data_IF_871643276258
#
_entry.id   IF_871643276258
#
_cell.length_a   1.000
_cell.length_b   1.000
_cell.length_c   1.000
_cell.angle_alpha   90.00
_cell.angle_beta   90.00
_cell.angle_gamma   90.00
#
_symmetry.space_group_name_H-M   'P 1'
#
loop_
_entity.id
_entity.type
_entity.pdbx_description
1 polymer ?
#
# COMPACT_ATOMS: atom_id res chain seq x y z
N UNK A 1 24.65 2.61 -10.77
CA UNK A 1 24.75 3.56 -9.87
C UNK A 1 23.99 3.68 -8.46
N UNK A 2 23.78 2.66 -8.08
CA UNK A 2 22.91 2.77 -6.72
C UNK A 2 23.09 3.48 -5.88
N UNK A 3 22.02 4.94 -5.68
CA UNK A 3 21.88 5.63 -4.97
C UNK A 3 22.19 5.36 -3.60
N UNK A 4 22.98 6.09 -2.12
CA UNK A 4 23.07 5.50 -1.28
C UNK A 4 21.60 5.75 -0.53
N UNK A 5 21.16 4.94 0.11
CA UNK A 5 19.52 5.07 1.15
C UNK A 5 19.46 6.14 1.51
N UNK A 6 18.17 7.37 1.44
CA UNK A 6 18.72 8.53 1.69
C UNK A 6 18.27 8.44 3.59
N UNK A 7 19.29 9.18 4.31
CA UNK A 7 18.94 9.17 5.62
C UNK A 7 17.92 9.63 6.27
N UNK A 8 16.64 10.23 5.18
CA UNK A 8 15.52 10.50 5.52
C UNK A 8 14.13 9.91 5.30
N UNK A 9 13.71 9.82 6.43
CA UNK A 9 12.16 8.86 6.25
C UNK A 9 11.33 9.23 4.76
N UNK A 10 10.84 8.40 4.09
CA UNK A 10 9.86 8.51 3.34
C UNK A 10 8.23 9.21 3.79
N UNK A 11 8.16 8.38 5.18
CA UNK A 11 6.97 8.60 5.61
C UNK A 11 7.44 8.38 6.79
N UNK A 12 6.94 9.52 7.60
CA UNK A 12 7.52 10.33 9.00
C UNK A 12 5.58 10.25 9.98
N UNK A 13 5.12 9.20 10.74
CA UNK A 13 4.33 9.61 11.19
C UNK A 13 4.36 10.03 12.80
N UNK A 14 4.16 11.32 13.43
CA UNK A 14 4.02 11.93 14.62
C UNK A 14 2.94 11.91 15.11
N UNK A 15 3.03 11.69 16.63
CA UNK A 15 2.07 12.05 17.98
C UNK A 15 0.76 11.27 17.26
N UNK A 16 0.43 10.67 16.51
CA UNK A 16 -1.20 9.96 15.81
C UNK A 16 -2.07 9.38 16.86
N UNK A 17 -2.90 10.46 16.86
CA UNK A 17 -4.23 10.20 17.43
C UNK A 17 -5.65 10.52 16.86
N UNK A 18 -6.38 9.42 16.29
CA UNK A 18 -7.49 9.28 16.03
C UNK A 18 -8.43 8.79 17.08
N UNK A 19 -9.77 9.44 17.62
CA UNK A 19 -10.93 9.53 18.17
C UNK A 19 -12.14 9.60 17.23
N UNK A 20 -13.11 8.55 17.44
CA UNK A 20 -14.58 8.85 17.53
C UNK A 20 -15.27 8.84 18.21
N UNK A 21 -15.88 9.54 18.15
CA UNK A 21 -16.74 10.42 19.52
C UNK A 21 -15.66 10.11 21.02
N UNK A 22 -16.71 9.17 21.94
CA UNK A 22 -15.77 9.15 22.89
C UNK A 22 -14.77 7.38 22.88
N UNK A 23 -14.55 6.79 22.12
CA UNK A 23 -13.74 5.85 21.96
C UNK A 23 -12.29 6.38 21.14
N UNK A 24 -10.87 5.86 21.84
CA UNK A 24 -9.88 6.36 20.86
C UNK A 24 -9.63 5.22 20.05
N UNK A 25 -9.30 5.60 19.34
CA UNK A 25 -8.69 3.99 18.08
C UNK A 25 -7.27 4.37 18.04
N UNK A 26 -6.64 5.49 17.80
CA UNK A 26 -5.35 5.29 17.91
C UNK A 26 -4.80 6.04 19.06
N UNK A 27 -3.66 6.39 19.99
CA UNK A 27 -3.30 7.00 21.27
C UNK A 27 -2.22 7.11 21.27
N UNK A 28 -1.08 8.51 20.58
CA UNK A 28 -0.13 8.61 20.73
C UNK A 28 0.85 7.84 19.80
N UNK A 29 0.67 7.25 18.33
CA UNK A 29 1.61 6.78 17.97
C UNK A 29 2.28 7.54 16.78
N UNK A 30 3.87 7.06 16.96
CA UNK A 30 4.94 7.79 15.97
C UNK A 30 5.68 6.26 15.84
N UNK A 31 6.43 6.25 14.17
CA UNK A 31 7.03 5.77 13.89
C UNK A 31 7.30 6.21 12.58
N UNK A 32 8.09 5.70 11.43
CA UNK A 32 8.51 5.93 10.25
C UNK A 32 8.91 5.11 9.45
N UNK A 33 8.88 4.91 8.06
CA UNK A 33 8.94 4.17 6.74
C UNK A 33 9.95 4.57 6.06
N UNK A 34 11.02 4.08 4.89
CA UNK A 34 11.76 4.31 4.10
C UNK A 34 11.60 3.73 3.17
N UNK A 35 11.71 4.80 1.66
CA UNK A 35 11.80 4.11 0.75
C UNK A 35 12.93 2.92 0.44
N UNK A 36 12.93 1.86 -0.41
CA UNK A 36 12.98 0.35 -0.83
C UNK A 36 13.13 -0.39 1.13
N UNK A 37 12.18 -0.25 1.51
CA UNK A 37 11.44 -0.70 2.60
C UNK A 37 10.11 -1.05 2.61
N UNK A 38 10.41 -2.16 3.23
CA UNK A 38 8.64 -3.04 3.51
C UNK A 38 8.66 -3.06 5.49
N UNK A 39 8.13 -2.16 5.34
CA UNK A 39 7.14 -1.70 6.97
C UNK A 39 6.10 -2.49 7.03
N UNK A 40 5.82 -3.28 7.89
CA UNK A 40 4.85 -3.93 8.36
C UNK A 40 4.42 -3.38 9.64
N UNK A 41 3.06 -3.16 9.47
CA UNK A 41 2.19 -2.74 10.93
C UNK A 41 1.32 -3.93 11.05
N UNK A 42 1.82 -4.20 12.38
CA UNK A 42 1.03 -5.63 12.81
C UNK A 42 0.41 -5.26 14.45
N UNK A 43 -0.32 -6.67 15.15
CA UNK A 43 -1.10 -6.10 16.62
C UNK A 43 -2.40 -6.56 15.85
N UNK A 44 -2.80 -7.26 17.42
CA UNK A 44 -4.32 -8.15 17.82
C UNK A 44 -5.30 -7.24 16.84
N UNK A 45 -6.60 -8.31 16.99
CA UNK A 45 -7.57 -7.59 16.00
C UNK A 45 -7.86 -6.14 16.79
N UNK A 46 -8.80 -4.82 16.13
CA UNK A 46 -9.16 -3.90 16.81
C UNK A 46 -7.80 -3.24 17.55
N UNK A 47 -6.00 -3.44 17.16
CA UNK A 47 -5.20 -2.95 17.77
C UNK A 47 -5.06 -1.36 17.21
N UNK A 48 -5.92 -0.98 15.58
CA UNK A 48 -5.71 -0.05 15.30
C UNK A 48 -5.25 0.73 13.69
N UNK A 49 -4.92 -0.66 13.51
CA UNK A 49 -3.96 -0.96 12.12
C UNK A 49 -4.31 -0.28 10.64
N UNK A 50 -5.84 -0.55 10.71
CA UNK A 50 -6.45 -0.11 9.59
C UNK A 50 -6.83 1.11 9.75
N UNK A 51 -7.00 1.98 10.98
CA UNK A 51 -7.30 3.36 11.09
C UNK A 51 -5.81 3.88 11.10
N UNK A 52 -4.49 3.59 11.09
CA UNK A 52 -3.44 4.35 10.71
C UNK A 52 -3.41 4.53 9.23
N UNK A 53 -3.68 3.37 8.62
CA UNK A 53 -3.47 3.33 7.15
C UNK A 53 -5.01 4.11 6.76
N UNK A 54 -5.86 4.28 6.96
CA UNK A 54 -7.27 5.49 6.84
C UNK A 54 -6.57 6.60 6.92
N UNK A 55 -5.90 6.98 8.13
CA UNK A 55 -5.26 8.46 8.06
C UNK A 55 -4.31 9.21 7.42
N UNK A 56 -3.27 7.71 7.49
CA UNK A 56 -2.29 7.93 5.87
C UNK A 56 -2.75 8.11 4.53
N UNK A 57 -3.77 7.51 4.19
CA UNK A 57 -4.69 7.33 2.75
C UNK A 57 -6.08 8.21 2.56
N UNK A 58 -5.53 9.35 3.60
CA UNK A 58 -6.75 10.29 3.72
C UNK A 58 -8.11 9.80 3.65
N UNK A 59 -8.09 8.53 3.79
CA UNK A 59 -10.03 8.33 4.13
C UNK A 59 -10.53 9.23 5.80
N UNK A 60 -9.70 9.38 6.73
CA UNK A 60 -9.88 9.80 7.99
C UNK A 60 -8.42 11.20 8.42
N UNK A 61 -9.22 11.95 8.50
CA UNK A 61 -8.40 13.49 9.42
C UNK A 61 -7.96 12.72 10.42
N UNK A 62 -6.78 12.87 11.15
CA UNK A 62 -6.20 12.14 12.62
C UNK A 62 -7.07 13.83 13.70
N UNK A 63 -7.85 13.44 14.64
CA UNK A 63 -7.66 14.33 15.69
C UNK A 63 -6.57 14.60 16.09
N UNK A 64 -5.19 14.44 16.46
CA UNK A 64 -3.97 15.04 16.92
C UNK A 64 -2.82 14.17 15.72
N UNK A 65 -1.79 14.94 15.46
CA UNK A 65 -0.73 14.54 15.01
C UNK A 65 0.18 14.85 13.50
N UNK A 66 1.02 14.55 13.25
CA UNK A 66 1.57 15.20 11.89
C UNK A 66 1.85 14.06 10.88
N UNK A 67 1.49 13.83 9.63
CA UNK A 67 1.54 12.95 8.34
C UNK A 67 2.30 13.81 7.93
N UNK A 68 4.10 13.34 7.48
CA UNK A 68 4.89 13.95 6.52
C UNK A 68 5.42 12.66 5.73
N UNK A 69 4.94 13.22 4.49
CA UNK A 69 5.53 12.44 3.02
C UNK A 69 6.64 12.95 2.93
N UNK A 70 7.60 12.49 2.35
CA UNK A 70 8.80 12.99 1.28
C UNK A 70 9.34 12.22 0.23
N UNK A 71 8.64 12.36 -0.65
CA UNK A 71 8.60 11.74 -2.01
C UNK A 71 8.12 12.89 -3.51
N UNK A 72 8.77 12.11 -4.74
CA UNK A 72 8.66 12.72 -5.89
C UNK A 72 9.23 14.15 -6.09
N UNK A 73 10.09 14.79 -4.83
CA UNK A 73 10.91 16.03 -5.00
C UNK A 73 9.93 16.67 -4.57
N UNK A 74 9.28 16.20 -3.31
CA UNK A 74 8.29 17.73 -2.24
C UNK A 74 8.13 17.03 -0.99
N UNK A 75 7.76 17.75 -0.14
CA UNK A 75 7.37 17.07 0.79
C UNK A 75 6.16 17.38 1.14
N UNK A 76 4.76 16.22 1.72
CA UNK A 76 3.59 17.05 1.56
C UNK A 76 3.11 16.54 3.30
N UNK A 77 2.30 17.23 3.85
CA UNK A 77 1.55 16.73 4.92
C UNK A 77 -0.15 16.67 4.89
N UNK A 78 0.22 15.13 5.02
CA UNK A 78 -1.02 14.56 4.16
C UNK A 78 -2.32 14.64 5.02
N UNK A 79 -2.50 14.87 6.38
CA UNK A 79 -3.22 15.42 7.34
C UNK A 79 -3.89 16.32 6.83
N UNK A 80 -3.68 17.07 6.16
CA UNK A 80 -3.78 18.41 5.78
C UNK A 80 -4.73 18.32 4.16
N UNK A 81 -3.85 17.53 3.23
CA UNK A 81 -4.10 17.33 2.39
C UNK A 81 -6.06 16.94 2.20
N UNK A 82 -6.52 16.72 0.73
CA UNK A 82 -7.84 15.53 0.53
C UNK A 82 -7.29 14.36 0.03
N UNK A 83 -8.26 13.28 0.59
CA UNK A 83 -7.51 11.88 0.29
C UNK A 83 -7.44 11.86 -1.66
N UNK A 84 -8.01 12.48 -2.33
CA UNK A 84 -7.77 12.19 -3.94
C UNK A 84 -6.32 12.77 -4.26
N UNK A 85 -6.02 14.36 -3.50
CA UNK A 85 -4.72 14.85 -3.81
C UNK A 85 -3.36 13.46 -3.25
N UNK A 86 -4.21 12.97 -2.20
CA UNK A 86 -2.58 12.24 -1.87
C UNK A 86 -2.48 11.11 -2.69
N UNK A 87 -3.33 10.49 -3.29
CA UNK A 87 -3.07 9.81 -4.59
C UNK A 87 -2.46 10.30 -5.81
N UNK A 88 -2.92 11.60 -6.24
CA UNK A 88 -2.73 12.42 -7.01
C UNK A 88 -0.85 13.42 -6.99
N UNK A 89 -1.14 13.46 -6.28
CA UNK A 89 -0.01 14.36 -5.71
C UNK A 89 0.96 14.02 -5.36
N UNK A 90 0.89 13.57 -3.87
CA UNK A 90 1.98 12.63 -3.12
C UNK A 90 2.11 11.47 -3.53
N UNK A 91 1.15 10.72 -4.15
CA UNK A 91 1.56 9.54 -4.79
C UNK A 91 1.38 8.26 -4.27
N UNK A 92 0.70 8.33 -2.97
CA UNK A 92 0.59 6.98 -2.04
C UNK A 92 -0.62 6.40 -2.95
N UNK A 93 -0.29 4.86 -3.09
CA UNK A 93 -1.29 4.08 -3.99
C UNK A 93 -1.92 3.03 -2.32
N UNK A 94 -3.23 2.41 -2.53
CA UNK A 94 -3.35 1.82 -1.61
C UNK A 94 -4.21 0.67 -1.95
N UNK A 95 -4.28 -0.43 -1.79
CA UNK A 95 -5.29 -1.54 -2.01
C UNK A 95 -6.24 -1.80 -0.70
N UNK A 96 -6.96 -2.67 -0.82
CA UNK A 96 -8.02 -2.74 0.37
C UNK A 96 -8.20 -4.27 0.43
N UNK A 97 -8.72 -4.65 1.06
CA UNK A 97 -8.70 -6.58 1.97
C UNK A 97 -9.26 -6.98 0.90
N UNK A 98 -10.30 -6.35 0.73
CA UNK A 98 -11.42 -6.63 -0.25
C UNK A 98 -10.79 -6.69 -1.74
N UNK A 99 -10.29 -7.29 -2.89
CA UNK A 99 -9.92 -6.72 -4.25
C UNK A 99 -11.10 -6.04 -4.64
N UNK A 100 -10.36 -4.97 -5.42
CA UNK A 100 -11.37 -3.67 -5.92
C UNK A 100 -11.09 -3.65 -7.24
N UNK A 101 -11.54 -4.68 -8.29
CA UNK A 101 -11.15 -4.42 -9.78
C UNK A 101 -12.87 -4.26 -10.53
N UNK A 102 -12.56 -3.82 -11.49
CA UNK A 102 -13.54 -3.81 -12.43
C UNK A 102 -13.81 -5.08 -12.95
N UNK A 103 -14.61 -5.68 -12.59
CA UNK A 103 -14.75 -7.21 -12.17
C UNK A 103 -15.31 -7.33 -14.50
N UNK A 104 -16.38 -6.91 -14.84
CA UNK A 104 -16.53 -6.55 -16.38
C UNK A 104 -15.57 -6.21 -17.34
N UNK A 105 -14.38 -5.35 -16.68
CA UNK A 105 -12.94 -5.10 -17.66
C UNK A 105 -12.52 -6.10 -18.15
N UNK A 106 -11.75 -6.21 -19.30
CA UNK A 106 -10.60 -6.75 -19.51
C UNK A 106 -9.29 -7.07 -18.02
N UNK A 107 -8.59 -7.49 -18.14
CA UNK A 107 -7.23 -7.43 -17.35
C UNK A 107 -6.55 -6.27 -17.39
N UNK A 108 -6.09 -6.25 -18.98
CA UNK A 108 -5.14 -5.17 -19.69
C UNK A 108 -6.29 -3.48 -19.17
N UNK A 109 -7.35 -3.60 -19.85
CA UNK A 109 -8.37 -2.31 -18.98
C UNK A 109 -8.03 -1.76 -17.59
N UNK A 110 -8.27 -2.87 -16.83
CA UNK A 110 -8.11 -2.84 -15.34
C UNK A 110 -6.49 -1.81 -15.55
N UNK A 111 -5.36 -2.18 -15.83
CA UNK A 111 -4.29 -1.49 -15.26
C UNK A 111 -4.41 0.13 -16.60
N UNK A 112 -4.86 0.37 -17.58
CA UNK A 112 -5.38 1.60 -18.38
C UNK A 112 -6.17 2.48 -17.38
N UNK A 113 -7.11 2.02 -16.68
CA UNK A 113 -8.23 3.12 -16.20
C UNK A 113 -7.20 3.38 -14.93
N UNK A 114 -5.95 2.66 -13.93
CA UNK A 114 -5.13 3.41 -13.09
C UNK A 114 -4.43 4.72 -13.60
N UNK A 115 -4.46 4.64 -14.73
CA UNK A 115 -3.29 5.51 -15.57
C UNK A 115 -4.32 6.70 -16.13
N UNK A 116 -5.61 6.61 -15.97
CA UNK A 116 -6.72 8.12 -16.59
C UNK A 116 -6.18 8.81 -16.36
N UNK A 117 -5.59 9.78 -14.99
CA UNK A 117 -5.20 10.93 -14.65
C UNK A 117 -3.93 11.75 -15.66
N UNK A 118 -3.11 10.65 -15.91
CA UNK A 118 -2.25 10.68 -16.89
C UNK A 118 -2.28 11.15 -18.07
N UNK A 119 -3.35 10.47 -18.78
CA UNK A 119 -4.51 10.06 -20.27
C UNK A 119 -5.02 11.68 -20.52
N UNK A 120 -6.00 11.85 -18.91
CA UNK A 120 -6.30 13.36 -19.32
C UNK A 120 -6.14 14.76 -19.28
N UNK A 121 -4.36 14.52 -18.77
CA UNK A 121 -3.49 15.65 -18.50
C UNK A 121 -2.74 15.68 -19.70
N UNK A 122 -2.92 14.80 -20.79
CA UNK A 122 -2.56 14.47 -21.83
C UNK A 122 -3.33 14.46 -23.27
N UNK A 123 -4.61 15.04 -22.91
CA UNK A 123 -5.90 14.90 -23.62
C UNK A 123 -5.99 16.32 -23.86
N UNK A 124 -5.50 16.93 -22.73
CA UNK A 124 -5.89 18.49 -22.52
C UNK A 124 -6.83 18.88 -22.94
N UNK A 125 -7.91 19.48 -21.46
CA UNK A 125 -8.94 19.90 -20.85
C UNK A 125 -9.89 20.79 -21.96
N UNK A 126 -9.64 21.09 -23.32
CA UNK A 126 -9.68 22.20 -24.49
C UNK A 126 -10.09 21.32 -25.44
N UNK A 127 -10.79 22.41 -26.58
CA UNK A 127 -11.49 22.04 -27.81
C UNK A 127 -10.22 21.89 -28.82
N UNK A 128 -8.70 22.14 -28.14
CA UNK A 128 -7.50 21.80 -28.87
C UNK A 128 -7.43 20.70 -29.22
N UNK A 129 -8.13 19.48 -28.95
CA UNK A 129 -7.76 18.13 -29.09
C UNK A 129 -7.37 18.13 -30.60
N UNK A 130 -7.27 18.90 -31.65
CA UNK A 130 -6.50 18.06 -32.86
C UNK A 130 -5.31 18.78 -33.00
N UNK A 131 -4.82 19.59 -31.98
CA UNK A 131 -2.92 19.78 -31.99
C UNK A 131 -2.83 18.91 -31.05
N UNK A 132 -3.49 18.32 -30.10
CA UNK A 132 -3.17 17.44 -29.19
C UNK A 132 -2.37 15.94 -29.23
N UNK A 133 -3.41 15.67 -30.93
CA UNK A 133 -2.84 14.15 -31.38
C UNK A 133 -1.79 13.21 -31.03
N UNK A 134 -0.79 13.85 -31.23
CA UNK A 134 0.66 13.30 -31.56
C UNK A 134 0.75 13.19 -29.70
N UNK A 135 0.65 13.98 -28.98
CA UNK A 135 0.84 14.23 -27.46
C UNK A 135 0.40 12.98 -26.83
N UNK A 136 -1.56 12.55 -27.14
CA UNK A 136 -2.35 11.77 -26.44
C UNK A 136 -1.54 10.78 -27.03
N UNK A 137 -1.63 10.14 -28.75
CA UNK A 137 -0.84 9.18 -28.62
C UNK A 137 -0.07 8.94 -28.24
N UNK A 138 1.12 9.60 -27.95
CA UNK A 138 2.47 9.00 -26.95
C UNK A 138 2.33 8.71 -25.53
N UNK A 139 1.10 9.46 -25.18
CA UNK A 139 1.05 9.31 -23.71
C UNK A 139 0.06 7.60 -23.17
N UNK A 140 -0.75 7.55 -24.36
CA UNK A 140 -1.49 6.45 -24.73
C UNK A 140 -0.17 4.97 -24.77
N UNK A 141 0.62 4.94 -25.66
CA UNK A 141 1.57 4.08 -26.27
C UNK A 141 2.14 3.85 -24.69
N UNK A 142 2.68 4.91 -23.94
CA UNK A 142 3.61 4.92 -22.90
C UNK A 142 2.23 4.33 -21.49
N UNK A 143 1.21 4.83 -21.86
CA UNK A 143 0.31 3.77 -20.65
C UNK A 143 -0.11 1.78 -21.37
N UNK A 144 -0.15 2.04 -22.57
CA UNK A 144 0.35 0.40 -22.51
C UNK A 144 1.31 -0.16 -22.56
N UNK A 145 2.38 0.70 -22.68
CA UNK A 145 4.01 -0.60 -22.53
C UNK A 145 3.99 -0.22 -20.96
N UNK A 146 3.22 0.51 -20.74
CA UNK A 146 3.58 0.26 -18.63
C UNK A 146 2.54 -0.46 -18.01
N UNK A 147 1.59 -0.88 -18.99
CA UNK A 147 0.79 -2.17 -18.38
C UNK A 147 0.84 -3.57 -19.24
N UNK A 148 1.67 -3.60 -20.24
CA UNK A 148 2.15 -4.64 -20.63
C UNK A 148 3.43 -5.54 -20.13
N UNK A 149 4.29 -4.20 -19.47
CA UNK A 149 5.40 -4.27 -18.60
C UNK A 149 4.59 -5.32 -17.08
N UNK A 150 3.54 -4.41 -16.70
CA UNK A 150 3.16 -4.98 -15.25
C UNK A 150 2.49 -6.27 -15.26
N UNK A 151 1.79 -6.79 -16.72
CA UNK A 151 1.44 -7.70 -17.19
C UNK A 151 2.02 -9.24 -17.09
N UNK A 152 3.38 -8.58 -17.72
CA UNK A 152 4.73 -9.68 -17.72
C UNK A 152 4.96 -9.98 -16.43
N UNK A 153 5.03 -8.91 -15.44
CA UNK A 153 5.95 -9.09 -14.14
C UNK A 153 4.97 -9.88 -13.04
N UNK A 154 3.82 -9.85 -13.39
CA UNK A 154 2.16 -10.64 -12.89
C UNK A 154 1.96 -11.47 -13.25
N UNK A 155 2.87 -12.08 -14.65
CA UNK A 155 2.29 -13.39 -15.17
C UNK A 155 1.04 -13.26 -15.54
N UNK A 156 0.45 -12.22 -16.04
CA UNK A 156 -1.11 -12.47 -16.40
C UNK A 156 -1.19 -12.22 -18.25
N UNK A 157 -0.05 -12.10 -18.73
CA UNK A 157 0.35 -11.38 -20.19
C UNK A 157 -0.95 -12.17 -21.45
N UNK A 158 -1.11 -13.51 -21.00
CA UNK A 158 -2.24 -14.24 -21.57
C UNK A 158 -3.43 -14.20 -21.39
N UNK A 159 -3.75 -13.71 -20.42
CA UNK A 159 -5.21 -12.99 -19.72
C UNK A 159 -5.58 -12.03 -20.00
N UNK A 160 -4.69 -11.19 -20.97
CA UNK A 160 -4.87 -9.47 -21.18
C UNK A 160 -5.90 -9.54 -21.43
N UNK A 161 -6.88 -9.73 -22.10
CA UNK A 161 -8.00 -9.45 -22.72
C UNK A 161 -9.24 -10.25 -21.86
N UNK A 162 -9.13 -11.20 -21.51
CA UNK A 162 -10.00 -11.69 -20.45
C UNK A 162 -10.64 -10.67 -19.30
N UNK A 163 -11.78 -11.08 -18.85
CA UNK A 163 -12.41 -10.41 -17.85
C UNK A 163 -11.96 -10.65 -16.36
N UNK A 164 -11.38 -9.54 -15.77
CA UNK A 164 -10.70 -9.57 -14.49
C UNK A 164 -11.67 -10.63 -13.45
N UNK A 165 -13.04 -10.24 -13.62
CA UNK A 165 -13.25 -11.05 -12.82
C UNK A 165 -13.36 -12.68 -12.80
N UNK A 166 -13.14 -13.12 -13.69
CA UNK A 166 -12.97 -14.25 -14.08
C UNK A 166 -11.50 -15.26 -13.80
N UNK A 167 -10.82 -14.63 -13.38
CA UNK A 167 -9.73 -14.81 -13.30
C UNK A 167 -9.42 -15.64 -11.46
N UNK A 168 -8.19 -16.50 -11.09
CA UNK A 168 -8.73 -16.92 -10.03
C UNK A 168 -8.53 -15.99 -8.77
N UNK A 169 -8.62 -16.64 -7.55
CA UNK A 169 -8.30 -14.94 -6.48
C UNK A 169 -7.14 -14.55 -6.47
N UNK A 170 -6.09 -15.29 -6.29
CA UNK A 170 -4.66 -14.84 -6.49
C UNK A 170 -4.37 -14.00 -7.49
N UNK A 171 -5.15 -14.25 -8.87
CA UNK A 171 -4.54 -13.35 -9.66
C UNK A 171 -4.88 -12.45 -10.08
N UNK A 172 -6.52 -12.13 -9.31
CA UNK A 172 -6.85 -10.76 -9.29
C UNK A 172 -6.41 -10.03 -8.37
N UNK A 173 -5.55 -11.29 -7.27
CA UNK A 173 -4.90 -9.90 -6.29
C UNK A 173 -3.93 -9.39 -6.55
N UNK A 174 -2.60 -9.95 -7.70
CA UNK A 174 -1.18 -9.89 -8.19
C UNK A 174 -2.01 -8.84 -9.17
N UNK A 175 -3.24 -8.74 -9.81
CA UNK A 175 -3.54 -7.46 -11.15
C UNK A 175 -3.86 -6.41 -9.70
N UNK A 176 -4.71 -6.66 -8.89
CA UNK A 176 -5.24 -5.22 -7.83
C UNK A 176 -3.42 -4.56 -7.91
N UNK A 177 -2.63 -5.43 -6.90
CA UNK A 177 -1.50 -4.92 -6.87
C UNK A 177 -0.67 -3.83 -8.12
N UNK A 178 -0.85 -4.76 -9.29
CA UNK A 178 -0.01 -4.20 -10.39
C UNK A 178 -0.95 -3.42 -10.94
N UNK A 179 -1.98 -2.63 -10.67
CA UNK A 179 -3.24 -1.40 -10.93
C UNK A 179 -2.66 -0.40 -10.06
N UNK A 180 -2.70 -0.89 -8.67
CA UNK A 180 -1.69 0.27 -8.10
C UNK A 180 -0.71 0.55 -8.48
N UNK A 181 0.53 0.16 -9.01
CA UNK A 181 1.45 0.01 -9.26
C UNK A 181 1.37 0.93 -10.62
N UNK A 182 0.60 0.85 -11.31
CA UNK A 182 0.28 1.82 -13.09
C UNK A 182 0.63 3.24 -12.29
N UNK A 183 -0.27 3.56 -11.14
CA UNK A 183 -0.04 5.01 -10.75
C UNK A 183 1.35 5.62 -10.62
N UNK A 184 2.40 4.80 -10.42
CA UNK A 184 3.56 5.01 -10.05
C UNK A 184 3.54 5.72 -8.81
N UNK A 185 3.42 4.94 -7.91
CA UNK A 185 3.61 5.49 -6.34
C UNK A 185 4.95 5.85 -5.78
N UNK A 186 5.33 6.67 -5.15
CA UNK A 186 6.17 6.32 -4.11
C UNK A 186 5.86 5.14 -2.91
N UNK A 187 4.50 5.71 -2.39
CA UNK A 187 4.11 4.42 -1.37
C UNK A 187 3.28 3.82 -1.51
N UNK A 188 3.41 2.96 -1.48
CA UNK A 188 1.97 1.48 -1.38
C UNK A 188 1.64 0.70 -0.15
N UNK A 189 0.24 1.36 0.08
CA UNK A 189 -0.13 0.69 1.22
C UNK A 189 -0.76 -0.65 1.56
N UNK A 190 -0.70 -1.32 1.66
CA UNK A 190 -1.25 -3.22 1.39
C UNK A 190 -1.98 -3.33 2.62
N UNK A 191 -2.98 -3.37 2.65
CA UNK A 191 -4.06 -3.74 3.72
C UNK A 191 -4.30 -5.53 3.87
N UNK A 192 -3.93 -7.12 4.65
CA UNK A 192 -3.60 -8.29 4.23
C UNK A 192 -3.87 -8.45 2.82
N UNK A 193 -2.99 -8.40 2.21
CA UNK A 193 -2.76 -8.75 0.73
C UNK A 193 -2.75 -9.92 0.76
N UNK A 194 -2.13 -10.92 1.66
CA UNK A 194 -1.99 -12.54 1.39
C UNK A 194 -3.48 -13.26 2.10
N UNK A 195 -4.34 -12.40 2.48
CA UNK A 195 -5.53 -12.95 3.10
C UNK A 195 -6.36 -14.32 2.18
N UNK A 196 -6.77 -15.08 2.33
CA UNK A 196 -7.60 -15.83 1.21
C UNK A 196 -6.64 -16.87 0.45
N UNK A 197 -5.19 -16.50 0.00
CA UNK A 197 -4.52 -17.21 -0.63
C UNK A 197 -3.99 -18.38 -0.26
N UNK A 198 -3.48 -19.48 -1.25
CA UNK A 198 -2.69 -20.75 -0.68
C UNK A 198 -1.17 -20.32 -0.70
N UNK A 199 -0.39 -21.37 0.03
CA UNK A 199 0.83 -20.83 0.81
C UNK A 199 1.94 -20.43 -1.18
N UNK A 200 1.39 -21.40 -1.53
CA UNK A 200 2.23 -20.69 -3.11
C UNK A 200 1.80 -19.43 -4.06
N UNK A 201 0.16 -19.23 -3.73
CA UNK A 201 0.11 -17.45 -4.33
C UNK A 201 0.70 -16.80 -3.36
N UNK A 202 0.79 -16.92 -1.91
CA UNK A 202 1.49 -16.28 -0.41
C UNK A 202 2.95 -16.27 -1.20
N UNK A 203 3.52 -17.39 -1.89
CA UNK A 203 5.08 -16.85 -1.93
C UNK A 203 5.18 -16.20 -3.33
N UNK A 204 4.26 -15.89 -4.16
CA UNK A 204 4.56 -15.48 -4.99
C UNK A 204 3.89 -14.16 -5.22
N UNK A 205 3.18 -13.67 -4.31
CA UNK A 205 2.89 -12.50 -3.55
C UNK A 205 4.43 -11.77 -3.46
N UNK A 206 4.87 -12.12 -2.05
CA UNK A 206 5.69 -12.10 -0.90
C UNK A 206 7.20 -11.58 -2.54
N UNK A 207 7.03 -12.51 -3.48
CA UNK A 207 8.48 -12.42 -4.55
C UNK A 207 7.87 -10.87 -5.23
N UNK A 208 6.38 -10.76 -5.88
CA UNK A 208 6.21 -9.32 -6.26
C UNK A 208 6.61 -7.91 -5.38
N UNK A 209 6.03 -7.98 -4.00
CA UNK A 209 6.36 -7.08 -3.18
C UNK A 209 8.03 -6.71 -2.80
N UNK A 210 8.76 -7.66 -2.82
CA UNK A 210 10.48 -7.70 -2.49
C UNK A 210 10.55 -7.20 -4.00
N UNK A 211 10.16 -7.56 -5.22
CA UNK A 211 10.59 -7.08 -6.28
C UNK A 211 10.19 -5.70 -6.51
N UNK A 212 8.69 -5.24 -5.95
CA UNK A 212 8.27 -3.44 -6.32
C UNK A 212 9.24 -2.83 -5.64
N UNK A 213 9.69 -3.05 -3.84
CA UNK A 213 10.63 -2.84 -3.39
C UNK A 213 12.23 -2.12 -3.98
N UNK A 214 12.80 -3.56 -4.06
CA UNK A 214 13.82 -3.51 -4.84
C UNK A 214 14.23 -2.52 -6.14
N UNK A 215 13.44 -3.16 -7.26
CA UNK A 215 13.66 -2.43 -8.82
C UNK A 215 12.82 -1.42 -8.63
N UNK A 216 11.58 -1.04 -8.31
CA UNK A 216 10.79 0.22 -8.36
C UNK A 216 11.23 1.21 -7.24
N UNK A 217 11.81 1.25 -5.94
CA UNK A 217 12.22 1.24 -5.07
C UNK A 217 11.51 2.64 -4.38
N UNK A 218 10.43 1.81 -4.29
CA UNK A 218 9.32 2.09 -3.08
C UNK A 218 9.07 2.16 -2.27
N UNK A 219 8.59 2.52 -0.99
CA UNK A 219 8.73 2.31 0.13
C UNK A 219 6.72 1.31 0.03
N UNK A 220 6.88 -0.06 1.14
CA UNK A 220 5.52 -0.46 1.48
C UNK A 220 5.17 -0.52 2.70
N UNK A 221 4.13 -0.06 2.76
CA UNK A 221 3.13 -0.28 4.21
C UNK A 221 2.15 -1.62 4.13
N UNK A 222 2.79 -2.61 5.35
CA UNK A 222 2.29 -3.83 4.56
C UNK A 222 1.30 -3.85 6.31
N UNK A 223 -0.10 -3.60 6.35
CA UNK A 223 -0.84 -4.92 7.40
C UNK A 223 -0.55 -6.13 7.19
N UNK A 224 -0.71 -7.07 8.11
CA UNK A 224 -0.66 -8.36 7.59
C UNK A 224 -0.87 -9.26 9.39
N UNK A 225 -1.72 -10.45 9.26
CA UNK A 225 -1.79 -10.88 10.30
C UNK A 225 -1.14 -12.43 10.31
N UNK A 226 -0.63 -12.71 9.35
CA UNK A 226 0.17 -13.78 9.12
C UNK A 226 1.76 -13.29 9.40
N UNK A 227 2.11 -13.89 10.19
CA UNK A 227 3.60 -13.82 10.82
C UNK A 227 4.72 -14.58 10.31
N UNK A 228 4.30 -15.19 9.44
CA UNK A 228 4.91 -15.86 8.27
C UNK A 228 5.36 -15.23 7.61
N UNK A 229 4.48 -14.37 6.82
CA UNK A 229 4.87 -13.74 5.69
C UNK A 229 5.67 -12.07 6.42
N UNK A 230 4.97 -11.46 7.15
CA UNK A 230 5.64 -10.53 7.99
C UNK A 230 7.22 -10.64 8.03
N UNK A 231 7.40 -11.68 8.79
CA UNK A 231 9.01 -12.19 9.20
C UNK A 231 10.07 -12.35 7.89
N UNK A 232 9.23 -13.31 6.84
CA UNK A 232 10.28 -13.00 5.94
C UNK A 232 10.15 -12.25 4.83
N UNK A 233 9.48 -11.03 4.81
CA UNK A 233 9.72 -10.03 3.64
C UNK A 233 9.68 -8.39 4.05
N UNK A 234 9.10 -7.93 6.02
CA UNK A 234 9.31 -6.90 6.18
C UNK A 234 10.56 -6.67 6.82
N UNK A 235 11.49 -5.63 6.41
CA UNK A 235 12.36 -5.02 7.09
C UNK A 235 12.51 -4.27 8.45
N UNK A 236 11.35 -3.88 8.52
CA UNK A 236 10.85 -2.89 9.44
C UNK A 236 9.51 -3.26 10.19
N UNK A 237 9.38 -3.52 11.22
CA UNK A 237 8.08 -3.99 11.92
C UNK A 237 7.83 -2.64 13.17
N UNK A 238 6.28 -2.45 13.06
CA UNK A 238 5.84 -1.74 13.87
C UNK A 238 4.27 -2.37 14.48
N UNK A 239 4.64 -2.41 16.18
CA UNK A 239 3.70 -3.63 16.51
C UNK A 239 2.81 -2.39 17.59
N UNK A 240 1.38 -2.66 16.98
CA UNK A 240 0.44 -1.93 17.58
C UNK A 240 -0.57 -2.69 18.89
N UNK A 241 -1.29 -2.29 20.35
CA UNK A 241 -1.86 -2.87 20.64
C UNK A 241 -2.78 -2.01 20.74
N UNK A 242 -4.15 -1.94 21.38
CA UNK A 242 -5.21 -0.87 22.12
C UNK A 242 -4.97 0.23 21.63
N UNK A 243 -4.53 0.95 20.18
CA UNK A 243 -4.22 1.55 19.65
C UNK A 243 -3.11 2.91 20.08
N UNK A 244 -1.94 2.13 20.53
CA UNK A 244 -0.79 2.38 21.51
C UNK A 244 0.30 1.72 20.27
N UNK A 245 1.59 2.18 19.82
CA UNK A 245 2.72 1.16 19.50
C UNK A 245 3.50 0.80 20.91
N UNK A 246 3.71 -0.48 20.90
CA UNK A 246 4.00 -1.78 21.90
C UNK A 246 5.58 -1.48 21.75
N UNK A 247 6.07 -2.27 20.23
CA UNK A 247 7.20 -2.91 20.10
C UNK A 247 7.58 -1.86 18.74
N UNK A 248 8.78 -2.07 17.94
CA UNK A 248 9.16 -1.35 16.71
C UNK A 248 10.83 -2.04 16.14
N UNK A 249 11.27 -2.48 15.65
CA UNK A 249 12.27 -2.99 15.04
C UNK A 249 12.06 -4.06 14.19
N UNK A 250 13.36 -4.57 13.33
CA UNK A 250 13.45 -5.92 12.68
C UNK A 250 12.84 -7.13 12.98
N UNK A 251 12.30 -8.01 12.14
CA UNK A 251 11.78 -9.12 12.75
C UNK A 251 12.09 -10.02 14.17
N UNK A 252 13.51 -10.31 14.21
CA UNK A 252 14.06 -10.83 15.65
C UNK A 252 14.00 -9.98 16.75
N UNK A 253 13.89 -8.74 16.80
CA UNK A 253 13.61 -7.57 17.47
C UNK A 253 12.21 -8.04 18.48
N UNK A 254 11.41 -8.17 16.89
CA UNK A 254 10.09 -8.22 17.15
C UNK A 254 10.05 -9.50 17.69
N UNK A 255 9.87 -10.75 17.16
CA UNK A 255 9.23 -11.88 17.75
C UNK A 255 9.97 -12.08 19.16
N UNK A 256 11.22 -11.59 19.98
CA UNK A 256 11.55 -12.11 20.95
C UNK A 256 10.76 -10.80 22.24
N UNK A 257 10.17 -9.85 21.65
CA UNK A 257 9.53 -8.98 22.47
C UNK A 257 8.60 -9.23 23.54
N UNK A 258 8.99 -9.18 24.64
CA UNK A 258 7.60 -9.63 25.80
C UNK A 258 6.58 -9.45 25.77
N UNK A 259 6.74 -7.72 25.13
CA UNK A 259 5.21 -6.99 25.19
C UNK A 259 4.45 -7.84 24.22
N UNK A 260 5.21 -7.94 22.89
CA UNK A 260 4.30 -8.23 21.86
C UNK A 260 3.79 -9.97 22.44
N UNK A 261 4.99 -10.99 22.60
CA UNK A 261 4.59 -12.08 23.13
C UNK A 261 3.29 -12.17 23.75
N UNK A 262 3.19 -11.21 24.98
CA UNK A 262 2.00 -11.22 25.82
C UNK A 262 0.70 -10.64 25.01
N UNK A 263 0.73 -9.63 24.40
CA UNK A 263 -0.37 -8.86 23.12
C UNK A 263 -0.88 -10.08 22.14
N UNK A 264 0.07 -11.15 21.64
CA UNK A 264 -0.73 -12.49 20.61
C UNK A 264 -1.32 -13.27 21.86
N UNK A 265 -0.08 -13.65 23.18
CA UNK A 265 -1.03 -14.88 23.33
C UNK A 265 -1.85 -14.05 25.06
N UNK A 266 -2.57 -13.25 25.24
CA UNK A 266 -3.18 -12.68 26.38
C UNK A 266 -4.83 -12.52 25.84
N UNK A 267 -4.62 -12.91 23.98
CA UNK A 267 -6.18 -12.54 23.24
C UNK A 267 -6.62 -14.02 23.16
N UNK A 268 -5.51 -14.96 23.30
CA UNK A 268 -6.19 -16.11 22.89
C UNK A 268 -6.65 -16.80 24.89
N UNK A 269 -6.35 -16.56 25.66
CA UNK A 269 -6.73 -16.69 26.95
C UNK A 269 -8.42 -15.98 27.28
N UNK A 270 -8.65 -14.74 27.22
CA UNK A 270 -9.92 -14.20 27.00
C UNK A 270 -11.01 -14.45 25.76
N UNK A 271 -10.45 -15.11 24.83
CA UNK A 271 -11.49 -16.32 24.20
C UNK A 271 -12.19 -17.67 24.62
N UNK A 272 -11.16 -18.13 25.84
CA UNK A 272 -11.57 -19.44 26.87
C UNK A 272 -12.51 -18.94 27.78
N UNK A 273 -12.70 -17.77 28.10
CA UNK A 273 -13.27 -17.62 29.38
C UNK A 273 -15.11 -16.88 28.98
N UNK A 274 -14.88 -16.79 27.66
CA UNK A 274 -16.32 -16.28 27.36
C UNK A 274 -17.23 -16.82 26.26
#
# INVERSE_FOLDING_TARGET
MTAAPSTMPLIEVEHLTMRFGGLVAIDDVSFSARSREITAVIGPNGAGKTTVFNCITGFYKPTIGRLTLRGAGAEFLLERMRGHEIGQKARVARTFQNIRLFPGMTVLENLMVAQHNKLMRASGWSLLGLVGAARFQRAEAAAVDLARLWLERIGLTADADRPAGELPYGAQRRLEIARAMCTEPVLLCLDEPAAGLNPRESAELNQLLVSNRDRDGIGVLLIEHDMSVVMNISDHIVVLDYGRKIAEGGAQAVRNDPAVIRAYLGTDEEALDA
#
